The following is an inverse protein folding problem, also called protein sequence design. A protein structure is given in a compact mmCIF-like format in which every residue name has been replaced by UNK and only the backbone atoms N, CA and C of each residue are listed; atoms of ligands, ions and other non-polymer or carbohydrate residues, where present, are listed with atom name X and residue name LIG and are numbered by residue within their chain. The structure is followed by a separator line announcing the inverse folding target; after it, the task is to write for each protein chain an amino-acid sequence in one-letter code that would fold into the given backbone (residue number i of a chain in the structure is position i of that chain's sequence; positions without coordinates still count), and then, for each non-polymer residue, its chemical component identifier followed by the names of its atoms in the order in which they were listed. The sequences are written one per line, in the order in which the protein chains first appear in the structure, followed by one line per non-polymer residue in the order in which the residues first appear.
data_IF_456837774509
#
_entry.id   IF_456837774509
#
_cell.length_a   1.000
_cell.length_b   1.000
_cell.length_c   1.000
_cell.angle_alpha   90.00
_cell.angle_beta   90.00
_cell.angle_gamma   90.00
#
_symmetry.space_group_name_H-M   'P 1'
#
loop_
_entity.id
_entity.type
_entity.pdbx_description
1 polymer ?
#
# COMPACT_ATOMS: atom_id res chain seq x y z
N UNK A 1 -11.71 -4.98 -12.92
CA UNK A 1 -11.77 -4.48 -11.21
C UNK A 1 -12.06 -3.19 -11.32
N UNK A 2 -12.73 -2.69 -10.59
CA UNK A 2 -13.29 -1.60 -10.12
C UNK A 2 -11.61 -0.71 -9.93
N UNK A 3 -11.88 0.64 -10.76
CA UNK A 3 -10.66 1.08 -10.34
C UNK A 3 -11.26 1.71 -9.12
N UNK A 4 -9.85 1.93 -8.42
CA UNK A 4 -9.88 2.62 -7.26
C UNK A 4 -8.99 3.78 -7.37
N UNK A 5 -9.62 4.92 -7.08
CA UNK A 5 -9.44 6.47 -6.92
C UNK A 5 -8.38 6.51 -5.71
N UNK A 6 -7.67 5.85 -5.65
CA UNK A 6 -6.55 6.07 -4.50
C UNK A 6 -5.06 5.92 -4.51
N UNK A 7 -4.62 6.65 -3.91
CA UNK A 7 -2.89 6.45 -3.90
C UNK A 7 -2.22 5.66 -3.57
N UNK A 8 -1.34 4.68 -3.90
CA UNK A 8 -0.58 3.62 -3.53
C UNK A 8 0.85 4.12 -3.02
N UNK A 9 0.98 3.17 -1.77
CA UNK A 9 1.74 3.16 -0.73
C UNK A 9 2.48 2.03 -0.46
N UNK A 10 4.35 2.19 -0.11
CA UNK A 10 4.64 1.44 0.83
C UNK A 10 4.92 1.92 2.24
N UNK A 11 4.06 1.21 3.45
CA UNK A 11 4.36 1.84 4.74
C UNK A 11 5.39 0.82 5.29
N UNK A 12 6.26 1.64 5.96
CA UNK A 12 7.61 1.03 6.68
C UNK A 12 8.52 0.10 5.69
N UNK A 13 8.72 0.02 4.60
CA UNK A 13 9.50 -1.06 3.42
C UNK A 13 8.58 -2.23 3.49
N UNK A 14 7.71 -2.51 4.13
CA UNK A 14 7.08 -4.19 4.16
C UNK A 14 5.63 -4.22 4.37
N UNK A 15 4.80 -3.26 4.01
CA UNK A 15 3.56 -3.35 3.90
C UNK A 15 3.58 -2.51 2.76
N UNK A 16 2.45 -3.03 1.76
CA UNK A 16 2.24 -2.38 0.46
C UNK A 16 0.67 -2.56 0.79
N UNK A 17 -0.18 -1.12 0.26
CA UNK A 17 -1.74 -0.42 0.50
C UNK A 17 -1.96 0.28 -0.52
N UNK A 18 -3.26 0.57 -0.22
CA UNK A 18 -3.79 2.09 -0.98
C UNK A 18 -4.18 2.95 -0.10
N UNK A 19 -4.38 4.38 0.08
CA UNK A 19 -5.83 5.25 0.65
C UNK A 19 -6.06 6.12 -0.03
N UNK A 20 -7.81 6.11 0.13
CA UNK A 20 -8.67 6.91 -0.26
C UNK A 20 -8.62 8.45 -0.15
N UNK A 21 -8.97 9.43 -0.54
CA UNK A 21 -9.04 10.73 -0.21
C UNK A 21 -9.68 11.05 0.99
N UNK A 22 -10.73 10.59 1.03
CA UNK A 22 -11.83 10.32 2.37
C UNK A 22 -11.41 10.13 3.80
N UNK A 23 -10.15 9.11 3.28
CA UNK A 23 -9.58 8.40 4.56
C UNK A 23 -8.44 8.34 4.70
N UNK A 24 -7.45 9.59 4.53
CA UNK A 24 -6.29 9.46 4.62
C UNK A 24 -5.36 8.84 5.05
N UNK A 25 -5.42 8.43 6.63
CA UNK A 25 -4.98 8.35 7.10
C UNK A 25 -5.01 6.47 7.36
N UNK A 26 -6.22 5.97 6.56
CA UNK A 26 -6.57 4.35 6.55
C UNK A 26 -5.90 3.75 5.39
N UNK A 27 -4.89 2.52 5.98
CA UNK A 27 -3.88 2.45 4.68
C UNK A 27 -5.04 0.56 4.84
N UNK A 28 -6.05 0.93 3.08
CA UNK A 28 -5.56 -0.70 2.75
C UNK A 28 -4.92 -1.41 2.78
N UNK A 29 -4.58 -2.42 2.92
CA UNK A 29 -3.28 -3.45 2.95
C UNK A 29 -3.79 -4.52 1.64
N UNK A 30 -2.78 -4.46 0.63
CA UNK A 30 -2.66 -5.25 -0.57
C UNK A 30 -2.10 -6.69 0.00
N UNK A 31 -0.54 -6.16 0.26
CA UNK A 31 0.21 -7.29 0.70
C UNK A 31 1.01 -6.75 2.16
N UNK A 32 1.61 -8.03 2.86
CA UNK A 32 2.74 -7.46 3.85
C UNK A 32 3.59 -8.63 3.91
N UNK A 33 4.72 -8.34 4.00
CA UNK A 33 5.82 -9.24 3.95
C UNK A 33 6.59 -9.68 5.64
N UNK A 34 5.77 -10.41 6.52
CA UNK A 34 6.17 -10.80 7.49
C UNK A 34 8.09 -10.83 7.80
N UNK A 35 8.72 -11.44 6.95
CA UNK A 35 9.96 -11.45 6.66
C UNK A 35 10.72 -10.12 6.49
N UNK A 36 10.24 -9.22 6.67
CA UNK A 36 10.82 -7.81 6.75
C UNK A 36 10.35 -7.06 7.91
N UNK A 37 9.37 -8.15 8.99
CA UNK A 37 9.22 -7.28 10.01
C UNK A 37 7.69 -6.87 9.87
N UNK A 38 7.27 -6.85 8.85
CA UNK A 38 5.49 -6.32 8.74
C UNK A 38 4.46 -7.61 9.58
N UNK A 39 3.63 -6.98 10.38
CA UNK A 39 2.63 -7.64 11.05
C UNK A 39 1.85 -9.00 9.75
N UNK A 40 1.74 -9.86 10.42
CA UNK A 40 0.93 -11.13 9.22
C UNK A 40 -0.38 -10.95 9.39
N UNK A 41 -1.20 -9.41 7.97
CA UNK A 41 -2.14 -9.14 8.24
C UNK A 41 -2.46 -8.66 7.19
N UNK A 42 -4.00 -8.61 6.41
CA UNK A 42 -4.31 -8.18 5.20
C UNK A 42 -5.86 -6.77 5.75
N UNK A 43 -5.38 -6.55 7.26
CA UNK A 43 -6.79 -5.68 7.68
C UNK A 43 -5.79 -4.23 7.64
N UNK A 44 -7.25 -3.39 7.17
CA UNK A 44 -6.57 -1.60 6.89
C UNK A 44 -6.17 -1.62 8.64
N UNK A 45 -4.48 -0.29 8.25
CA UNK A 45 -4.07 -0.45 9.15
C UNK A 45 -4.30 1.32 9.22
N UNK A 46 -4.19 1.73 10.74
CA UNK A 46 -4.11 3.54 10.58
C UNK A 46 -2.41 3.52 10.49
N UNK A 47 -2.54 5.01 9.67
CA UNK A 47 -1.22 5.56 9.57
C UNK A 47 -0.71 6.16 10.54
N UNK A 48 -0.05 6.54 11.17
CA UNK A 48 0.58 7.40 12.04
C UNK A 48 1.97 8.15 11.90
N UNK A 49 2.30 8.81 12.38
CA UNK A 49 3.02 9.98 12.01
C UNK A 49 4.95 9.44 12.09
N UNK A 50 4.56 7.93 12.79
CA UNK A 50 5.70 7.40 13.38
C UNK A 50 6.38 6.63 11.88
N UNK A 51 5.28 6.48 11.23
CA UNK A 51 5.24 5.65 10.12
C UNK A 51 6.54 6.11 8.79
N UNK A 52 6.93 5.43 7.63
CA UNK A 52 7.91 5.91 6.94
C UNK A 52 6.68 5.61 5.58
N UNK A 53 6.03 6.42 5.14
CA UNK A 53 5.43 6.54 4.02
C UNK A 53 5.91 6.92 2.55
N UNK A 54 6.26 5.48 1.36
CA UNK A 54 6.79 5.96 0.26
C UNK A 54 5.85 5.98 -0.71
N UNK A 55 5.37 7.10 -1.95
CA UNK A 55 4.88 6.32 -3.08
C UNK A 55 5.05 5.03 -3.44
N UNK A 56 4.15 4.57 -3.98
CA UNK A 56 4.25 2.99 -4.70
C UNK A 56 5.05 2.97 -6.33
N UNK A 57 5.53 2.71 -6.56
CA UNK A 57 6.15 2.35 -8.26
C UNK A 57 5.30 1.46 -8.82
N UNK A 58 6.07 0.97 -10.02
CA UNK A 58 5.46 -0.55 -10.79
C UNK A 58 6.48 -1.53 -10.63
N UNK A 59 7.22 -1.49 -9.63
CA UNK A 59 8.16 -2.42 -9.13
C UNK A 59 7.96 -2.62 -7.57
N UNK A 60 7.09 -2.27 -7.16
CA UNK A 60 6.49 -2.54 -5.54
C UNK A 60 5.37 -3.42 -6.18
N UNK A 61 4.87 -3.21 -6.90
CA UNK A 61 3.59 -4.02 -7.47
C UNK A 61 4.34 -5.75 -7.55
N UNK A 62 5.42 -5.92 -8.29
CA UNK A 62 5.98 -7.47 -8.63
C UNK A 62 6.33 -7.65 -7.52
N UNK A 63 7.74 -6.74 -6.31
CA UNK A 63 8.06 -6.82 -5.61
C UNK A 63 6.91 -7.52 -4.66
N UNK A 64 5.88 -6.91 -4.48
CA UNK A 64 4.89 -7.74 -3.50
C UNK A 64 3.90 -8.70 -3.82
N UNK A 65 3.76 -9.03 -5.44
CA UNK A 65 3.19 -10.06 -5.81
C UNK A 65 1.58 -9.39 -6.08
N UNK A 66 1.74 -8.23 -6.14
CA UNK A 66 0.47 -7.54 -6.52
C UNK A 66 -0.20 -7.04 -7.50
N UNK A 67 -1.04 -7.89 -8.36
CA UNK A 67 -1.29 -6.92 -9.80
C UNK A 67 -1.31 -5.92 -9.94
N UNK A 68 -0.87 -5.31 -11.06
CA UNK A 68 -0.88 -3.61 -10.94
C UNK A 68 -2.38 -3.39 -11.55
N UNK A 69 -2.64 -2.66 -10.97
CA UNK A 69 -4.31 -1.89 -11.65
C UNK A 69 -4.21 -1.01 -12.73
N UNK A 70 -5.23 -1.20 -13.27
CA UNK A 70 -5.42 -0.81 -14.74
C UNK A 70 -5.55 1.19 -14.73
N UNK A 71 -5.83 1.47 -13.65
CA UNK A 71 -6.00 2.57 -13.48
C UNK A 71 -4.70 3.56 -12.43
N UNK A 72 -3.75 2.37 -12.15
CA UNK A 72 -2.49 3.30 -11.50
C UNK A 72 -1.81 3.81 -12.33
N UNK A 73 -1.06 5.33 -11.76
CA UNK A 73 -0.77 6.03 -12.31
C UNK A 73 0.87 6.59 -11.36
N UNK A 74 2.10 6.07 -12.20
CA UNK A 74 3.23 6.53 -11.97
C UNK A 74 2.93 8.14 -11.76
N UNK A 75 3.09 8.82 -10.57
CA UNK A 75 3.38 10.03 -10.54
C UNK A 75 5.38 10.43 -11.04
#
# INVERSE_FOLDING_TARGET
MSAINGTYWVKNGHTFGYTFPEQPNILGVLASKPQLGACLSMEPQLITPSDDMRKATVQDFDFFRVVVPSDFRPE
#
